data_IF_140534098391
#
_entry.id   IF_140534098391
#
_cell.length_a   1.000
_cell.length_b   1.000
_cell.length_c   1.000
_cell.angle_alpha   90.00
_cell.angle_beta   90.00
_cell.angle_gamma   90.00
#
_symmetry.space_group_name_H-M   'P 1'
#
loop_
_entity.id
_entity.type
_entity.pdbx_description
1 polymer ?
#
# COMPACT_ATOMS: atom_id res chain seq x y z
N UNK A 1 -10.15 15.63 -0.58
CA UNK A 1 -10.72 14.68 0.37
C UNK A 1 -10.52 13.33 1.02
N UNK A 2 -10.58 13.29 2.35
CA UNK A 2 -9.85 12.09 2.77
C UNK A 2 -11.06 10.55 3.11
N UNK A 3 -11.55 10.08 2.45
CA UNK A 3 -12.17 9.12 2.70
C UNK A 3 -11.79 7.75 3.64
N UNK A 4 -12.84 7.58 4.41
CA UNK A 4 -12.55 6.20 5.19
C UNK A 4 -11.60 7.44 6.75
N UNK A 5 -11.79 8.98 6.66
CA UNK A 5 -10.62 9.42 7.97
C UNK A 5 -11.38 8.99 9.37
N UNK A 6 -12.25 8.04 9.70
CA UNK A 6 -12.54 7.64 10.97
C UNK A 6 -11.49 6.23 11.17
N UNK A 7 -10.80 5.70 10.11
CA UNK A 7 -9.98 4.55 10.78
C UNK A 7 -8.59 5.37 10.92
N UNK A 8 -7.89 3.77 11.75
CA UNK A 8 -6.77 3.92 12.16
C UNK A 8 -5.83 4.96 11.20
N UNK A 9 -5.35 4.43 9.91
CA UNK A 9 -4.54 5.28 9.25
C UNK A 9 -5.11 6.46 8.68
N UNK A 10 -6.73 6.64 8.57
CA UNK A 10 -7.31 7.99 7.91
C UNK A 10 -7.12 8.91 8.63
N UNK A 11 -7.44 8.80 10.70
CA UNK A 11 -6.87 9.37 11.56
C UNK A 11 -5.29 10.09 11.77
N UNK A 12 -4.29 9.18 11.31
CA UNK A 12 -3.26 9.95 11.28
C UNK A 12 -3.10 10.49 10.20
N UNK A 13 -3.56 10.36 9.07
CA UNK A 13 -3.81 11.24 7.60
C UNK A 13 -4.16 12.98 7.97
N UNK A 14 -5.46 12.46 8.40
CA UNK A 14 -6.37 14.03 8.79
C UNK A 14 -5.35 15.04 9.78
N UNK A 15 -4.63 14.43 10.99
CA UNK A 15 -3.73 14.75 11.64
C UNK A 15 -2.42 15.38 11.12
N UNK A 16 -1.80 14.91 10.50
CA UNK A 16 -1.20 15.10 9.59
C UNK A 16 -1.06 16.43 8.24
N UNK A 17 -1.83 16.17 7.49
CA UNK A 17 -2.96 17.51 7.05
C UNK A 17 -3.35 18.63 8.04
N UNK A 18 -3.63 18.69 9.24
CA UNK A 18 -3.53 19.74 9.73
C UNK A 18 -2.49 20.58 10.25
N UNK A 19 -1.47 19.75 10.56
CA UNK A 19 -0.36 19.91 11.19
C UNK A 19 0.14 20.59 9.88
N UNK A 20 0.23 20.23 8.59
CA UNK A 20 0.79 21.07 7.70
C UNK A 20 -0.18 22.12 6.71
N UNK A 21 -1.05 22.58 7.54
CA UNK A 21 -1.70 23.71 7.21
C UNK A 21 -3.00 23.61 5.76
N UNK A 22 -3.12 22.17 5.66
CA UNK A 22 -4.16 21.31 4.79
C UNK A 22 -5.76 21.40 5.28
N UNK A 23 -6.59 21.90 4.31
CA UNK A 23 -8.19 22.04 4.28
C UNK A 23 -8.84 20.63 4.12
N UNK A 24 -8.88 19.12 4.23
CA UNK A 24 -9.13 18.21 3.51
C UNK A 24 -10.60 18.17 4.18
N UNK A 25 -11.10 17.82 3.37
CA UNK A 25 -12.83 17.10 3.40
C UNK A 25 -12.41 16.07 4.37
N UNK A 26 -13.48 15.97 5.57
CA UNK A 26 -13.05 14.43 5.55
C UNK A 26 -14.36 13.51 5.48
N UNK A 27 -14.44 12.50 5.41
CA UNK A 27 -15.67 11.61 4.78
C UNK A 27 -15.35 10.63 5.38
N UNK A 28 -16.23 9.30 5.27
CA UNK A 28 -16.86 8.30 5.33
C UNK A 28 -18.50 7.73 5.95
N UNK A 29 -18.63 6.42 6.16
CA UNK A 29 -20.32 6.12 6.10
C UNK A 29 -20.40 5.97 7.56
N UNK A 30 -19.82 6.33 8.48
CA UNK A 30 -20.25 6.31 9.99
C UNK A 30 -20.43 8.02 10.21
N UNK A 31 -21.87 8.29 10.47
CA UNK A 31 -22.22 10.06 10.56
C UNK A 31 -21.33 10.61 11.63
N UNK A 32 -21.32 9.72 13.19
CA UNK A 32 -21.00 10.30 14.24
C UNK A 32 -19.16 10.19 14.49
N UNK A 33 -18.56 8.97 14.02
CA UNK A 33 -16.86 9.55 14.34
C UNK A 33 -16.58 10.47 13.48
N UNK A 34 -16.95 10.64 12.10
CA UNK A 34 -16.74 11.66 11.12
C UNK A 34 -17.03 12.96 11.51
N UNK A 35 -17.84 13.18 11.77
CA UNK A 35 -18.30 14.43 12.40
C UNK A 35 -17.77 14.93 13.66
N UNK A 36 -17.46 14.41 14.65
CA UNK A 36 -16.69 14.34 15.83
C UNK A 36 -15.00 14.64 15.65
N UNK A 37 -14.53 14.04 14.55
CA UNK A 37 -13.13 14.20 14.04
C UNK A 37 -12.76 15.01 13.11
N UNK A 38 -14.14 15.67 12.31
CA UNK A 38 -14.14 16.85 11.51
C UNK A 38 -14.13 18.60 12.65
N UNK A 39 -14.85 18.03 13.53
CA UNK A 39 -14.74 18.85 14.73
C UNK A 39 -13.80 19.20 15.37
N UNK A 40 -13.35 17.85 15.62
CA UNK A 40 -11.70 18.30 16.54
C UNK A 40 -10.65 19.00 15.97
N UNK A 41 -10.51 18.76 14.12
CA UNK A 41 -9.55 19.07 13.38
C UNK A 41 -10.22 20.48 12.91
N UNK A 42 -11.31 21.17 13.04
CA UNK A 42 -11.81 22.20 12.51
C UNK A 42 -12.11 22.01 10.31
N UNK A 43 -12.75 20.68 10.09
CA UNK A 43 -12.49 20.21 8.56
C UNK A 43 -14.00 20.31 8.35
N UNK A 44 -14.62 20.27 7.25
CA UNK A 44 -15.57 20.19 6.67
C UNK A 44 -15.72 18.46 6.73
N UNK A 45 -17.34 17.68 6.61
CA UNK A 45 -17.08 16.79 6.65
C UNK A 45 -18.24 16.42 5.89
N UNK A 46 -18.29 15.15 4.95
CA UNK A 46 -19.15 14.20 4.25
C UNK A 46 -19.42 13.32 4.61
N UNK A 47 -20.57 12.63 4.66
CA UNK A 47 -21.42 11.29 4.89
C UNK A 47 -21.76 10.56 3.71
N UNK A 48 -21.54 9.52 3.79
CA UNK A 48 -21.29 8.73 2.27
C UNK A 48 -21.41 7.34 2.12
N UNK A 49 -21.59 6.69 1.77
CA UNK A 49 -21.35 4.86 1.90
C UNK A 49 -20.93 5.05 -0.04
N UNK A 50 -20.67 3.90 -0.18
CA UNK A 50 -19.76 3.39 -1.86
C UNK A 50 -21.00 2.47 -2.24
N UNK A 51 -21.93 2.07 -1.89
CA UNK A 51 -22.87 1.12 -2.38
C UNK A 51 -23.31 2.05 -3.55
N UNK A 52 -23.43 3.24 -4.18
CA UNK A 52 -23.87 3.69 -5.47
C UNK A 52 -23.28 4.57 -6.05
N UNK A 53 -22.23 4.28 -7.12
CA UNK A 53 -21.35 5.16 -7.55
C UNK A 53 -21.79 6.22 -7.75
N UNK A 54 -23.39 6.68 -8.51
CA UNK A 54 -24.03 7.78 -8.41
C UNK A 54 -23.30 8.66 -7.57
N UNK A 55 -24.56 8.20 -6.42
CA UNK A 55 -24.07 8.85 -5.03
C UNK A 55 -22.17 9.68 -4.47
N UNK A 56 -21.72 8.41 -5.11
CA UNK A 56 -20.46 8.81 -4.75
C UNK A 56 -19.86 9.75 -5.59
N UNK A 57 -19.94 9.97 -6.52
CA UNK A 57 -20.03 10.89 -8.07
C UNK A 57 -20.90 12.66 -7.13
N UNK A 58 -21.58 12.37 -6.78
CA UNK A 58 -22.72 13.66 -6.38
C UNK A 58 -21.76 14.04 -5.21
N UNK A 59 -21.18 13.04 -4.24
CA UNK A 59 -20.27 13.74 -2.93
C UNK A 59 -18.69 14.04 -3.16
N UNK A 60 -18.86 13.66 -4.17
CA UNK A 60 -17.24 14.46 -5.10
C UNK A 60 -17.21 15.60 -5.76
N UNK A 61 -18.07 16.15 -5.55
CA UNK A 61 -18.88 17.52 -6.31
C UNK A 61 -17.40 18.65 -5.98
N UNK A 62 -16.70 19.32 -6.16
CA UNK A 62 -16.00 20.23 -6.18
C UNK A 62 -14.68 19.39 -5.59
N UNK A 63 -14.70 18.28 -5.58
CA UNK A 63 -13.42 17.57 -4.92
C UNK A 63 -12.54 17.85 -6.22
N UNK A 64 -11.36 17.77 -5.94
CA UNK A 64 -10.13 18.00 -6.82
C UNK A 64 -9.36 16.31 -6.93
N UNK A 65 -9.60 16.02 -5.50
CA UNK A 65 -8.95 14.34 -5.46
C UNK A 65 -9.25 13.87 -4.61
N UNK A 66 -9.46 12.25 -4.28
CA UNK A 66 -9.96 11.86 -2.76
C UNK A 66 -8.66 10.96 -2.58
N UNK A 67 -8.00 11.04 -1.37
CA UNK A 67 -7.23 9.68 -0.49
C UNK A 67 -8.11 9.06 0.02
N UNK A 68 -8.14 7.52 -0.58
CA UNK A 68 -8.75 6.97 -0.16
C UNK A 68 -8.27 5.85 0.83
N UNK A 69 -8.87 5.75 2.26
CA UNK A 69 -8.28 4.88 2.94
C UNK A 69 -9.17 4.09 4.22
N UNK A 70 -10.23 3.89 3.06
CA UNK A 70 -11.45 2.88 3.76
C UNK A 70 -11.29 1.36 2.73
N UNK A 71 -9.87 0.40 3.80
CA UNK A 71 -10.15 -0.90 3.26
C UNK A 71 -11.63 -1.65 3.73
N UNK A 72 -11.53 -2.98 3.17
CA UNK A 72 -10.67 -3.59 2.30
C UNK A 72 -10.62 -3.28 1.03
N UNK A 73 -9.67 -2.69 0.73
CA UNK A 73 -9.77 -2.09 -0.86
C UNK A 73 -10.33 -2.85 -2.26
N UNK A 74 -10.20 -4.35 -1.97
CA UNK A 74 -11.00 -5.09 -2.74
C UNK A 74 -12.12 -5.20 -2.98
N UNK A 75 -13.23 -4.43 -2.02
CA UNK A 75 -14.53 -4.33 -2.10
C UNK A 75 -14.92 -2.92 -2.11
N UNK A 76 -14.00 -1.60 -1.99
CA UNK A 76 -13.73 -0.08 -2.22
C UNK A 76 -13.16 0.70 -2.81
N UNK A 77 -12.20 -0.18 -3.24
CA UNK A 77 -11.84 0.66 -4.64
C UNK A 77 -12.63 1.13 -5.64
N UNK A 78 -13.16 -0.22 -6.06
CA UNK A 78 -14.25 -0.11 -7.43
C UNK A 78 -14.97 1.00 -7.33
N UNK A 79 -16.17 1.07 -6.57
CA UNK A 79 -17.09 2.15 -6.43
C UNK A 79 -16.46 3.23 -6.17
N UNK A 80 -15.29 3.51 -5.41
CA UNK A 80 -14.87 4.97 -5.35
C UNK A 80 -14.27 5.19 -6.41
N UNK A 81 -13.17 4.74 -7.52
CA UNK A 81 -12.80 4.65 -8.46
C UNK A 81 -14.11 5.10 -9.81
N UNK A 82 -15.13 4.12 -9.86
CA UNK A 82 -16.08 4.50 -10.58
C UNK A 82 -16.90 6.18 -10.31
N UNK A 83 -16.76 6.54 -9.43
CA UNK A 83 -17.49 7.77 -8.25
C UNK A 83 -16.66 8.64 -9.31
N UNK A 84 -15.29 8.48 -8.90
CA UNK A 84 -14.05 9.49 -9.02
C UNK A 84 -14.40 9.98 -10.66
N UNK A 85 -14.63 8.70 -11.78
CA UNK A 85 -14.17 8.92 -13.51
C UNK A 85 -15.54 9.41 -13.40
N UNK A 86 -16.64 9.53 -12.63
CA UNK A 86 -18.01 10.43 -12.96
C UNK A 86 -18.09 11.81 -12.62
N UNK A 87 -17.01 11.84 -11.27
CA UNK A 87 -17.67 13.20 -10.71
C UNK A 87 -15.96 13.92 -11.75
N UNK A 88 -15.14 13.57 -12.50
CA UNK A 88 -13.29 14.36 -12.71
C UNK A 88 -12.61 14.26 -11.38
N UNK A 89 -12.77 13.72 -10.30
CA UNK A 89 -11.76 13.57 -9.29
C UNK A 89 -11.03 12.94 -9.68
N UNK A 90 -9.71 13.55 -8.83
CA UNK A 90 -7.95 12.72 -9.15
C UNK A 90 -8.25 11.36 -8.08
N UNK A 91 -7.85 9.93 -8.33
CA UNK A 91 -8.21 8.84 -7.15
C UNK A 91 -6.61 8.80 -6.80
N UNK A 92 -6.73 8.84 -5.48
CA UNK A 92 -5.25 8.23 -4.67
C UNK A 92 -5.74 7.16 -3.67
N UNK A 93 -5.30 5.82 -3.44
CA UNK A 93 -5.68 4.95 -1.93
C UNK A 93 -4.44 4.43 -1.38
N UNK A 94 -4.70 4.02 -0.19
CA UNK A 94 -3.38 3.02 0.79
C UNK A 94 -3.49 1.92 0.38
N UNK A 95 -3.50 1.18 -0.80
CA UNK A 95 -3.76 -0.05 -0.90
C UNK A 95 -2.70 -1.06 -0.91
N UNK A 96 -2.46 -2.08 -0.53
CA UNK A 96 -1.29 -3.36 -1.03
C UNK A 96 -1.83 -4.50 -1.65
N UNK A 97 -2.81 -4.13 -1.78
CA UNK A 97 -3.92 -5.55 -2.73
C UNK A 97 -3.62 -5.49 -4.02
N UNK A 98 -3.03 -6.62 -4.36
CA UNK A 98 -2.58 -7.11 -6.23
C UNK A 98 -3.64 -6.92 -6.51
N UNK A 99 -4.81 -7.45 -6.50
CA UNK A 99 -6.05 -7.36 -7.65
C UNK A 99 -6.51 -5.57 -7.68
N UNK A 100 -6.51 -5.13 -6.87
CA UNK A 100 -6.90 -3.31 -6.89
C UNK A 100 -5.98 -2.91 -7.60
N UNK A 101 -4.49 -3.09 -7.85
CA UNK A 101 -3.46 -2.63 -8.82
C UNK A 101 -3.46 -3.05 -10.31
N UNK A 102 -3.47 -4.21 -10.11
CA UNK A 102 -4.49 -4.80 -11.34
C UNK A 102 -5.48 -4.40 -12.18
N UNK A 103 -6.63 -4.31 -11.44
CA UNK A 103 -7.89 -3.58 -11.43
C UNK A 103 -7.73 -1.74 -12.20
N UNK A 104 -6.85 -1.50 -11.46
CA UNK A 104 -6.82 0.14 -11.25
C UNK A 104 -6.00 0.34 -12.78
N UNK A 105 -5.32 -0.47 -13.36
CA UNK A 105 -4.16 -0.50 -14.60
C UNK A 105 -4.94 -1.24 -15.62
N UNK A 106 -5.75 -2.29 -15.47
CA UNK A 106 -6.40 -2.80 -16.71
C UNK A 106 -7.09 -1.44 -16.78
N UNK A 107 -8.54 -0.15 -16.25
CA UNK A 107 -8.58 0.86 -16.72
C UNK A 107 -8.15 1.81 -17.35
N UNK A 108 -6.65 2.09 -17.39
CA UNK A 108 -5.94 3.16 -17.86
C UNK A 108 -6.43 3.63 -18.80
N UNK A 109 -6.98 3.33 -19.87
CA UNK A 109 -7.51 3.92 -20.75
C UNK A 109 -8.46 4.59 -20.63
N UNK A 110 -9.73 4.66 -19.82
CA UNK A 110 -11.03 4.94 -18.98
C UNK A 110 -10.18 6.09 -18.30
N UNK A 111 -9.63 5.67 -17.66
CA UNK A 111 -9.20 6.79 -16.00
C UNK A 111 -7.92 7.76 -17.56
N UNK A 112 -7.27 7.68 -18.11
CA UNK A 112 -7.41 8.65 -19.54
C UNK A 112 -8.08 9.71 -20.00
N UNK A 113 -8.98 8.73 -20.37
CA UNK A 113 -10.32 9.12 -21.68
C UNK A 113 -10.98 9.98 -20.09
N UNK A 114 -11.06 9.83 -19.19
CA UNK A 114 -11.63 10.87 -18.12
C UNK A 114 -11.17 11.81 -17.47
N UNK A 115 -9.70 12.30 -18.36
CA UNK A 115 -9.33 12.95 -17.74
C UNK A 115 -8.09 13.37 -16.00
N UNK A 116 -9.02 12.16 -15.78
CA UNK A 116 -8.02 11.46 -13.79
C UNK A 116 -6.70 11.05 -13.94
N UNK A 117 -6.41 11.38 -13.13
CA UNK A 117 -4.92 10.64 -12.28
C UNK A 117 -5.79 9.70 -11.53
N UNK A 118 -5.09 8.19 -11.47
CA UNK A 118 -5.63 7.40 -10.66
C UNK A 118 -4.28 6.89 -9.99
N UNK A 119 -3.65 6.90 -8.62
CA UNK A 119 -2.24 6.00 -7.90
C UNK A 119 -2.94 5.67 -6.80
N UNK A 120 -3.05 4.30 -7.12
CA UNK A 120 -3.44 3.46 -6.44
C UNK A 120 -1.89 2.98 -5.44
N UNK A 121 -1.91 2.67 -3.79
CA UNK A 121 -0.89 2.36 -3.12
C UNK A 121 0.14 3.62 -3.15
N UNK A 122 -0.65 4.95 -2.68
CA UNK A 122 0.40 5.79 -1.95
C UNK A 122 0.90 5.86 -0.96
N UNK A 123 0.74 4.79 0.13
CA UNK A 123 1.68 4.26 1.38
C UNK A 123 2.71 3.56 0.86
N UNK A 124 2.46 3.09 2.51
CA UNK A 124 4.25 2.24 2.82
C UNK A 124 4.21 1.02 2.11
N UNK A 125 2.71 0.26 2.21
CA UNK A 125 2.65 -0.94 1.44
C UNK A 125 2.90 -1.00 0.05
N UNK A 126 3.74 0.02 -0.90
CA UNK A 126 3.95 0.34 -2.05
C UNK A 126 5.14 1.23 -2.37
N UNK A 127 4.85 2.86 -1.52
CA UNK A 127 6.03 3.95 -2.12
C UNK A 127 7.85 3.19 -1.94
N UNK A 128 7.97 2.95 -1.02
CA UNK A 128 9.35 2.58 -0.46
C UNK A 128 9.92 1.38 -1.41
N UNK A 129 8.57 0.11 -1.50
CA UNK A 129 9.67 -1.03 -2.43
C UNK A 129 9.16 -0.49 -3.89
N UNK A 130 8.47 0.66 -4.42
CA UNK A 130 8.09 0.87 -5.44
C UNK A 130 9.34 1.88 -6.19
N UNK A 131 10.03 2.92 -5.43
CA UNK A 131 10.61 3.56 -5.55
C UNK A 131 11.94 2.88 -5.63
N UNK A 132 12.32 1.92 -4.60
CA UNK A 132 13.59 1.25 -4.78
C UNK A 132 13.66 0.10 -5.90
N UNK A 133 13.01 -0.04 -6.45
CA UNK A 133 12.76 -1.33 -7.68
C UNK A 133 12.92 -0.20 -8.60
N UNK A 134 12.39 0.90 -8.62
CA UNK A 134 12.81 1.91 -9.84
C UNK A 134 13.97 2.33 -9.90
N UNK A 135 14.64 2.82 -8.56
CA UNK A 135 16.46 3.17 -8.75
C UNK A 135 17.02 1.80 -9.21
N UNK A 136 16.69 0.83 -8.88
CA UNK A 136 17.53 -0.50 -8.85
C UNK A 136 17.56 -0.55 -10.57
N UNK A 137 16.43 -0.61 -11.25
CA UNK A 137 16.36 -0.57 -12.74
C UNK A 137 16.97 0.29 -13.30
N UNK A 138 17.27 1.90 -12.58
CA UNK A 138 17.80 2.96 -13.34
C UNK A 138 19.33 2.01 -13.61
N UNK A 139 19.50 1.32 -12.28
CA UNK A 139 20.96 0.92 -12.17
C UNK A 139 21.28 -0.10 -12.78
N UNK A 140 20.98 -1.07 -13.00
CA UNK A 140 20.80 -2.20 -13.77
C UNK A 140 19.26 -2.90 -14.63
N UNK A 141 19.69 -1.96 -15.80
CA UNK A 141 18.49 -1.81 -17.06
C UNK A 141 17.96 -3.18 -17.46
N UNK A 142 18.98 -4.26 -17.57
CA UNK A 142 19.09 -5.38 -17.95
C UNK A 142 17.94 -6.25 -16.95
N UNK A 143 18.18 -6.23 -15.93
CA UNK A 143 17.65 -6.69 -15.08
C UNK A 143 16.26 -7.58 -15.52
N UNK A 144 16.57 -9.00 -15.35
CA UNK A 144 14.96 -9.51 -15.48
C UNK A 144 14.37 -10.46 -14.07
N UNK A 145 15.05 -10.28 -12.80
CA UNK A 145 14.42 -10.44 -11.66
C UNK A 145 14.63 -9.27 -10.73
N UNK A 146 13.95 -9.17 -10.20
CA UNK A 146 13.92 -8.18 -8.42
C UNK A 146 13.16 -9.01 -7.77
N UNK A 147 13.93 -8.67 -6.28
CA UNK A 147 13.80 -9.10 -4.89
C UNK A 147 13.76 -8.20 -4.08
N UNK A 148 12.25 -7.88 -3.67
CA UNK A 148 11.91 -6.88 -2.84
C UNK A 148 12.11 -7.43 -1.47
N UNK A 149 12.04 -6.59 -0.24
CA UNK A 149 12.27 -7.38 1.29
C UNK A 149 11.71 -5.88 1.99
N UNK A 150 11.03 -5.99 3.06
CA UNK A 150 10.37 -5.38 4.39
C UNK A 150 10.06 -5.87 5.92
N UNK A 151 10.80 -5.64 6.72
CA UNK A 151 10.67 -5.47 7.98
C UNK A 151 10.24 -4.15 9.15
N UNK A 152 9.53 -4.61 9.54
CA UNK A 152 9.53 -3.18 10.79
C UNK A 152 10.49 -4.37 12.44
N UNK A 153 11.04 -3.49 12.88
CA UNK A 153 11.56 -3.95 14.40
C UNK A 153 10.61 -4.29 15.41
N UNK A 154 9.43 -3.59 15.60
CA UNK A 154 9.08 -3.56 16.60
C UNK A 154 7.13 -4.20 16.21
N UNK A 155 7.17 -3.97 14.70
CA UNK A 155 6.03 -4.57 14.27
C UNK A 155 4.35 -4.80 14.81
N UNK A 156 3.72 -3.68 15.06
CA UNK A 156 2.34 -3.27 15.20
C UNK A 156 1.55 -4.02 14.32
N UNK A 157 0.10 -4.20 14.09
CA UNK A 157 -0.46 -4.10 12.82
C UNK A 157 -2.37 -3.17 13.36
N UNK A 158 -2.27 -1.95 12.99
CA UNK A 158 -3.78 -1.55 12.58
C UNK A 158 -4.87 -3.13 12.50
N UNK A 159 -5.86 -2.49 12.68
CA UNK A 159 -6.97 -3.11 12.73
C UNK A 159 -7.42 -3.60 11.26
N UNK A 160 -7.32 -2.44 10.40
CA UNK A 160 -7.44 -2.31 8.97
C UNK A 160 -6.44 -3.54 8.22
N UNK A 161 -5.07 -3.13 8.39
CA UNK A 161 -3.95 -4.37 8.02
C UNK A 161 -4.15 -5.83 8.77
N UNK A 162 -4.31 -5.71 10.00
CA UNK A 162 -5.36 -7.43 10.19
C UNK A 162 -5.93 -7.66 9.57
N UNK A 163 -7.59 -7.30 9.37
CA UNK A 163 -8.39 -7.57 8.91
C UNK A 163 -7.87 -8.51 7.01
N UNK A 164 -7.12 -7.34 6.59
CA UNK A 164 -6.82 -7.98 4.88
C UNK A 164 -5.60 -8.79 5.22
N UNK A 165 -4.54 -8.98 6.03
CA UNK A 165 -4.60 -10.19 5.73
C UNK A 165 -5.14 -11.78 6.02
N UNK A 166 -5.97 -11.48 7.03
CA UNK A 166 -7.58 -12.72 7.26
C UNK A 166 -7.88 -13.39 5.94
N UNK A 167 -8.47 -11.83 5.64
CA UNK A 167 -8.34 -11.75 3.78
C UNK A 167 -8.21 -12.76 2.61
N UNK A 168 -6.41 -12.36 2.74
CA UNK A 168 -5.63 -13.01 1.64
C UNK A 168 -5.51 -14.44 2.34
N UNK A 169 -5.81 -15.08 4.29
CA UNK A 169 -5.67 -16.43 4.22
C UNK A 169 -5.34 -16.84 3.42
N UNK A 170 -6.59 -17.50 2.54
CA UNK A 170 -7.04 -18.35 2.00
C UNK A 170 -6.65 -18.60 0.25
N UNK A 171 -6.16 -17.12 -0.40
CA UNK A 171 -5.34 -17.19 -1.28
C UNK A 171 -4.03 -17.77 -1.80
N UNK A 172 -2.92 -18.27 -0.55
CA UNK A 172 -1.96 -18.37 -0.31
C UNK A 172 -0.49 -17.19 -0.94
N UNK A 173 0.56 -17.77 -1.28
CA UNK A 173 1.41 -16.85 -2.06
C UNK A 173 0.87 -16.70 -3.54
N UNK A 174 1.77 -15.74 -4.06
CA UNK A 174 1.53 -14.64 -5.25
C UNK A 174 3.09 -14.37 -5.48
N UNK A 175 3.65 -14.56 -6.34
CA UNK A 175 4.71 -14.21 -7.31
C UNK A 175 4.66 -13.83 -8.63
N UNK A 176 5.80 -12.62 -9.40
CA UNK A 176 5.45 -12.49 -10.96
C UNK A 176 6.30 -13.69 -11.85
N UNK A 177 6.15 -14.25 -12.41
CA UNK A 177 7.21 -15.02 -12.87
C UNK A 177 6.46 -15.15 -15.00
N UNK A 178 7.86 -14.83 -15.28
CA UNK A 178 8.04 -14.52 -17.05
C UNK A 178 6.68 -13.47 -16.97
N UNK A 179 6.84 -12.48 -16.49
CA UNK A 179 5.48 -11.30 -16.47
C UNK A 179 4.35 -11.38 -16.04
N UNK A 180 3.89 -12.46 -15.59
CA UNK A 180 2.48 -13.65 -15.25
C UNK A 180 2.66 -13.39 -13.88
N UNK A 181 1.61 -13.16 -12.81
CA UNK A 181 1.38 -13.33 -11.47
C UNK A 181 1.05 -14.74 -11.32
N UNK A 182 1.42 -15.69 -10.79
CA UNK A 182 1.21 -17.34 -10.51
C UNK A 182 1.30 -17.24 -8.93
N UNK A 183 0.24 -18.46 -8.59
CA UNK A 183 -0.11 -19.04 -7.62
C UNK A 183 1.28 -19.53 -6.92
N UNK A 184 1.32 -19.58 -5.88
CA UNK A 184 2.87 -20.24 -4.92
C UNK A 184 2.16 -20.71 -3.51
N UNK A 185 2.92 -21.75 -2.96
CA UNK A 185 2.02 -22.25 -1.58
C UNK A 185 2.78 -20.50 -0.58
N UNK A 186 1.87 -20.71 0.65
CA UNK A 186 2.42 -19.86 1.86
C UNK A 186 3.77 -19.91 1.64
N UNK A 187 3.94 -19.03 2.22
CA UNK A 187 6.13 -18.80 2.78
C UNK A 187 6.63 -19.96 1.66
N UNK A 188 6.42 -19.48 0.22
CA UNK A 188 6.96 -20.72 -0.85
C UNK A 188 8.60 -20.34 -0.52
N UNK A 189 9.26 -19.17 -0.94
CA UNK A 189 10.54 -18.89 -0.08
C UNK A 189 10.99 -18.62 1.09
N UNK A 190 12.02 -18.87 2.02
CA UNK A 190 12.68 -18.36 2.76
C UNK A 190 13.72 -18.61 3.15
N UNK A 191 14.14 -16.85 3.12
CA UNK A 191 15.38 -16.33 3.05
C UNK A 191 16.12 -15.66 4.35
N UNK A 192 17.48 -15.36 4.37
CA UNK A 192 18.15 -14.83 4.83
C UNK A 192 18.55 -13.44 4.36
N UNK A 193 17.41 -12.15 4.89
CA UNK A 193 18.12 -10.96 4.45
C UNK A 193 18.88 -9.75 4.94
N UNK A 194 19.90 -9.45 4.42
CA UNK A 194 20.49 -8.32 4.64
C UNK A 194 20.00 -6.81 5.04
N UNK A 195 19.12 -6.67 5.93
CA UNK A 195 18.29 -5.24 5.71
C UNK A 195 19.36 -4.16 6.57
N UNK A 196 20.35 -3.96 7.01
CA UNK A 196 21.27 -3.45 7.72
C UNK A 196 22.89 -4.01 7.47
N UNK A 197 23.81 -3.42 7.59
CA UNK A 197 25.19 -3.85 8.11
C UNK A 197 25.05 -5.16 8.87
N UNK A 198 23.98 -4.90 9.83
CA UNK A 198 24.55 -5.80 11.08
C UNK A 198 23.23 -6.43 11.76
N UNK A 199 22.54 -6.19 10.60
CA UNK A 199 21.29 -7.11 10.42
C UNK A 199 20.67 -7.46 9.59
N UNK A 200 20.77 -9.23 10.09
CA UNK A 200 19.92 -9.73 8.86
C UNK A 200 19.22 -10.36 9.15
N UNK A 201 17.89 -11.05 8.95
CA UNK A 201 16.69 -11.45 9.58
C UNK A 201 16.22 -12.15 7.71
N UNK A 202 15.56 -13.26 8.88
CA UNK A 202 14.58 -14.21 8.11
C UNK A 202 13.33 -13.82 7.50
N UNK A 203 13.31 -13.94 6.32
CA UNK A 203 12.00 -13.16 5.69
C UNK A 203 11.41 -14.68 4.72
N UNK A 204 9.97 -14.21 4.62
CA UNK A 204 9.70 -15.02 3.28
C UNK A 204 8.58 -14.81 2.49
N UNK A 205 8.63 -14.80 1.23
CA UNK A 205 7.84 -14.80 0.75
C UNK A 205 6.20 -14.46 0.63
N UNK A 206 5.71 -13.26 0.28
CA UNK A 206 4.33 -13.08 0.58
C UNK A 206 3.46 -12.20 -0.75
N UNK A 207 2.66 -12.50 -0.55
CA UNK A 207 1.40 -11.94 -1.91
C UNK A 207 1.24 -10.53 -1.70
N UNK A 208 2.43 -9.25 -2.27
CA UNK A 208 2.01 -8.18 -1.57
C UNK A 208 2.15 -7.05 -2.82
N UNK A 209 1.68 -5.93 -3.08
CA UNK A 209 1.57 -4.87 -3.95
C UNK A 209 2.38 -4.92 -4.97
N UNK A 210 3.73 -5.16 -4.86
CA UNK A 210 4.75 -5.10 -5.71
C UNK A 210 4.67 -6.25 -6.63
N UNK A 211 4.45 -7.22 -6.18
CA UNK A 211 4.02 -8.25 -7.17
C UNK A 211 3.26 -7.82 -8.68
N UNK A 212 2.32 -6.86 -8.48
CA UNK A 212 1.75 -6.01 -9.71
C UNK A 212 2.51 -4.84 -9.98
N UNK A 213 2.90 -3.81 -8.99
CA UNK A 213 3.35 -2.70 -9.17
C UNK A 213 4.55 -1.93 -9.61
N UNK A 214 5.97 -3.02 -9.51
CA UNK A 214 6.72 -2.88 -9.73
C UNK A 214 7.01 -3.66 -11.04
N UNK A 215 6.37 -4.47 -11.45
CA UNK A 215 6.19 -4.88 -13.39
C UNK A 215 5.52 -3.32 -13.59
N UNK A 216 4.87 -2.95 -13.13
CA UNK A 216 4.06 -1.20 -14.42
C UNK A 216 5.40 -0.26 -14.11
N UNK A 217 6.34 -0.26 -13.74
CA UNK A 217 6.82 0.86 -12.98
C UNK A 217 8.61 0.02 -13.94
N UNK A 218 8.85 -1.17 -13.75
CA UNK A 218 10.08 -1.73 -14.14
C UNK A 218 9.99 -2.47 -14.98
N UNK A 219 9.21 -2.90 -15.91
CA UNK A 219 9.12 -4.17 -16.69
C UNK A 219 9.82 -5.53 -16.27
N UNK A 220 10.05 -5.74 -15.15
CA UNK A 220 11.08 -6.63 -14.85
C UNK A 220 9.98 -7.85 -14.76
N UNK A 221 10.52 -8.88 -15.71
CA UNK A 221 9.64 -9.81 -15.53
C UNK A 221 8.91 -11.16 -14.26
N UNK A 222 10.34 -10.84 -13.09
CA UNK A 222 10.32 -11.62 -12.49
C UNK A 222 10.15 -11.34 -11.03
N UNK A 223 9.07 -11.40 -10.42
CA UNK A 223 9.13 -10.40 -9.12
C UNK A 223 9.22 -11.47 -7.58
N UNK A 224 9.77 -11.19 -6.73
CA UNK A 224 9.52 -12.04 -5.19
C UNK A 224 9.13 -10.83 -4.30
N UNK A 225 8.62 -10.67 -3.57
CA UNK A 225 8.37 -10.25 -2.30
C UNK A 225 8.49 -10.71 -1.07
N UNK A 226 9.30 -10.23 0.07
CA UNK A 226 9.30 -11.27 1.38
C UNK A 226 8.96 -10.16 2.43
N UNK A 227 8.58 -10.71 3.36
CA UNK A 227 8.35 -10.07 4.82
C UNK A 227 9.46 -10.66 5.77
N UNK A 228 9.76 -9.83 6.56
CA UNK A 228 10.83 -10.63 7.93
C UNK A 228 9.89 -11.16 8.50
N UNK A 229 9.66 -12.32 9.14
CA UNK A 229 9.20 -12.83 10.05
C UNK A 229 9.66 -13.55 11.24
N UNK A 230 9.44 -13.62 12.55
CA UNK A 230 10.30 -14.64 13.14
C UNK A 230 10.30 -15.88 12.72
N UNK A 231 11.22 -16.68 13.09
CA UNK A 231 11.27 -18.02 12.86
C UNK A 231 10.24 -19.04 13.55
N UNK A 232 9.43 -18.91 14.37
CA UNK A 232 8.43 -19.87 15.19
C UNK A 232 7.17 -19.26 14.37
N UNK A 233 6.87 -17.97 13.65
CA UNK A 233 5.56 -18.03 12.91
C UNK A 233 5.88 -18.88 11.49
N UNK A 234 6.69 -18.81 10.94
CA UNK A 234 6.90 -19.72 9.72
C UNK A 234 6.11 -20.74 9.53
N UNK A 235 6.23 -21.64 10.50
CA UNK A 235 5.69 -23.37 10.34
C UNK A 235 4.16 -23.15 10.37
N UNK A 236 3.66 -21.85 11.34
CA UNK A 236 2.08 -21.26 11.58
C UNK A 236 1.79 -20.67 9.98
N UNK A 237 2.87 -20.09 8.78
CA UNK A 237 2.12 -19.41 7.56
C UNK A 237 1.90 -20.77 6.70
N UNK A 238 2.98 -22.05 6.60
CA UNK A 238 2.51 -23.44 5.55
C UNK A 238 1.37 -24.08 6.20
N UNK A 239 0.42 -23.44 6.13
CA UNK A 239 -0.72 -24.16 6.51
C UNK A 239 -1.12 -24.93 5.08
N UNK A 240 -2.07 -26.34 5.45
CA UNK A 240 -2.50 -26.89 4.37
C UNK A 240 -3.69 -26.44 3.85
N UNK A 241 -3.96 -27.04 2.25
CA UNK A 241 -4.80 -26.93 1.11
C UNK A 241 -6.05 -26.67 1.81
N UNK A 242 -6.39 -27.98 3.23
CA UNK A 242 -7.48 -27.88 3.67
C UNK A 242 -7.85 -27.11 4.26
N UNK A 243 -6.78 -26.33 5.11
CA UNK A 243 -6.90 -25.61 6.52
C UNK A 243 -7.34 -24.03 5.81
N UNK A 244 -6.72 -23.73 4.65
CA UNK A 244 -6.96 -22.56 3.89
C UNK A 244 -8.15 -22.43 3.48
N UNK A 245 -8.33 -23.69 3.04
CA UNK A 245 -10.37 -23.59 2.30
C UNK A 245 -11.06 -23.58 3.27
N UNK A 246 -10.73 -23.97 4.81
CA UNK A 246 -11.62 -23.17 6.19
C UNK A 246 -11.19 -22.00 6.53
N UNK A 247 -10.30 -21.18 6.04
CA UNK A 247 -10.16 -19.60 6.50
C UNK A 247 -10.81 -19.21 5.61
N UNK A 248 -11.39 -19.77 4.18
CA UNK A 248 -11.97 -18.89 2.85
C UNK A 248 -13.74 -18.90 3.24
N UNK A 249 -14.05 -19.92 4.30
CA UNK A 249 -15.67 -19.99 5.11
C UNK A 249 -15.79 -18.42 5.16
N UNK A 250 -16.87 -17.94 4.92
CA UNK A 250 -17.63 -16.55 5.11
C UNK A 250 -17.78 -16.51 6.33
N UNK A 251 -18.39 -17.52 7.54
CA UNK A 251 -18.80 -16.95 9.00
C UNK A 251 -17.14 -17.22 9.82
N UNK A 252 -16.22 -18.00 9.45
CA UNK A 252 -14.67 -17.84 9.60
C UNK A 252 -13.94 -16.62 9.64
N UNK A 253 -14.58 -16.24 8.25
CA UNK A 253 -13.71 -14.67 7.91
C UNK A 253 -14.11 -14.14 8.92
N UNK A 254 -15.73 -13.75 8.78
CA UNK A 254 -16.77 -12.93 10.46
C UNK A 254 -16.11 -12.72 11.34
N UNK A 255 -16.15 -13.73 11.97
CA UNK A 255 -15.45 -14.44 13.08
C UNK A 255 -14.15 -14.00 13.71
N UNK A 256 -13.08 -13.88 12.75
CA UNK A 256 -11.52 -13.80 12.44
C UNK A 256 -11.96 -11.94 12.84
N UNK A 257 -12.62 -11.47 11.69
CA UNK A 257 -12.64 -10.16 11.81
C UNK A 257 -12.96 -9.23 12.79
N UNK A 258 -14.06 -9.98 13.64
CA UNK A 258 -14.66 -9.55 14.83
C UNK A 258 -13.76 -9.48 15.77
N UNK A 259 -13.12 -10.69 15.81
CA UNK A 259 -11.78 -10.75 17.27
C UNK A 259 -11.04 -9.64 16.62
N UNK A 260 -10.47 -9.52 15.40
CA UNK A 260 -9.41 -8.28 15.41
C UNK A 260 -10.20 -7.24 16.01
N UNK A 261 -10.82 -6.27 15.38
CA UNK A 261 -12.28 -5.11 15.42
C UNK A 261 -12.33 -5.05 17.35
N UNK A 262 -12.42 -6.41 18.28
CA UNK A 262 -12.01 -5.80 19.26
C UNK A 262 -10.62 -5.98 20.18
N UNK A 263 -9.61 -6.47 19.20
CA UNK A 263 -8.81 -6.84 19.93
C UNK A 263 -7.16 -6.12 19.31
N UNK A 264 -7.52 -5.71 18.49
CA UNK A 264 -6.22 -5.09 17.46
C UNK A 264 -6.51 -3.61 17.63
N UNK A 265 -6.01 -2.49 18.14
CA UNK A 265 -5.94 -1.29 18.65
C UNK A 265 -4.55 -0.24 17.24
N UNK A 266 -4.06 -1.22 16.99
CA UNK A 266 -2.63 -0.19 16.29
C UNK A 266 -1.95 0.27 16.99
N UNK A 267 -0.50 0.70 16.81
CA UNK A 267 0.24 1.07 17.22
C UNK A 267 0.04 2.53 18.01
N UNK A 268 0.46 3.11 19.26
CA UNK A 268 0.17 4.31 19.86
C UNK A 268 1.45 5.23 19.19
N UNK A 269 1.59 6.59 19.70
CA UNK A 269 2.50 7.63 19.19
C UNK A 269 3.56 7.33 19.33
N UNK A 270 3.41 6.93 20.87
CA UNK A 270 4.87 6.29 21.54
C UNK A 270 5.57 5.33 20.96
N UNK A 271 4.92 4.33 20.05
CA UNK A 271 5.28 2.91 19.68
C UNK A 271 5.86 3.39 17.90
N UNK A 272 5.00 4.22 17.50
CA UNK A 272 5.37 4.66 16.18
C UNK A 272 6.44 5.69 16.04
N UNK A 273 6.46 6.17 17.04
CA UNK A 273 7.77 6.85 17.13
C UNK A 273 9.08 6.48 17.34
N UNK A 274 9.06 4.90 18.07
CA UNK A 274 10.34 4.58 18.34
C UNK A 274 10.79 3.37 17.14
N UNK A 275 9.59 3.30 16.45
CA UNK A 275 9.67 2.17 15.05
C UNK A 275 10.07 2.56 14.09
N UNK A 276 11.01 1.82 12.64
CA UNK A 276 11.35 2.26 12.05
C UNK A 276 10.95 0.46 11.21
N UNK A 277 10.89 1.09 9.60
CA UNK A 277 10.99 0.18 8.59
C UNK A 277 12.46 -0.23 7.84
N UNK A 278 12.35 -0.76 7.64
CA UNK A 278 13.62 -1.70 6.63
C UNK A 278 13.29 -2.22 5.33
N UNK A 279 13.58 -1.75 4.51
CA UNK A 279 13.93 -2.22 3.16
C UNK A 279 14.67 -2.22 2.17
N UNK A 280 14.80 -3.83 1.80
CA UNK A 280 16.02 -4.23 0.63
C UNK A 280 15.24 -4.92 -0.66
N UNK A 281 16.15 -3.76 -1.59
CA UNK A 281 16.04 -4.55 -2.35
C UNK A 281 17.24 -5.06 -3.29
N UNK A 282 17.15 -6.03 -4.42
CA UNK A 282 17.89 -6.32 -5.19
C UNK A 282 17.21 -7.06 -6.76
N UNK A 283 18.09 -6.39 -7.63
CA UNK A 283 17.79 -7.15 -8.97
C UNK A 283 19.07 -8.08 -9.72
N UNK A 284 18.60 -8.46 -10.27
CA UNK A 284 19.71 -9.62 -11.39
C UNK A 284 19.32 -9.65 -12.60
N UNK A 285 20.27 -9.28 -13.73
CA UNK A 285 20.28 -9.87 -15.08
C UNK A 285 20.56 -11.58 -15.17
N UNK A 286 20.37 -11.62 -16.42
CA UNK A 286 20.47 -13.25 -17.05
C UNK A 286 22.41 -13.50 -17.11
N UNK A 287 23.41 -12.75 -17.07
CA UNK A 287 24.85 -12.35 -17.27
C UNK A 287 24.95 -12.46 -15.87
N UNK A 288 24.01 -12.47 -14.84
CA UNK A 288 24.65 -12.64 -13.02
C UNK A 288 25.36 -11.30 -12.52
N UNK A 289 24.97 -9.87 -13.64
CA UNK A 289 24.66 -8.89 -12.37
C UNK A 289 24.05 -8.83 -12.07
N UNK A 290 24.41 -7.87 -10.27
CA UNK A 290 23.64 -7.93 -9.79
C UNK A 290 23.92 -6.62 -8.93
N UNK A 291 22.51 -6.21 -8.93
CA UNK A 291 22.49 -4.58 -7.73
C UNK A 291 21.75 -4.92 -6.38
N UNK A 292 22.16 -4.24 -5.20
CA UNK A 292 21.10 -4.06 -4.27
C UNK A 292 21.47 -2.36 -3.85
N UNK A 293 20.05 -2.19 -2.95
CA UNK A 293 20.08 -1.02 -1.93
C UNK A 293 19.08 -1.46 -0.71
N UNK A 294 19.32 -0.76 -0.28
CA UNK A 294 18.81 -0.50 1.36
C UNK A 294 17.82 0.59 1.51
N UNK A 295 16.80 0.56 2.30
CA UNK A 295 15.89 1.82 2.66
C UNK A 295 15.83 1.69 4.06
N UNK A 296 15.45 2.69 4.90
CA UNK A 296 15.73 2.73 6.44
C UNK A 296 14.47 4.24 5.92
N UNK A 297 13.38 3.80 6.77
CA UNK A 297 12.25 4.77 6.79
C UNK A 297 11.62 5.05 7.91
N UNK A 298 10.73 6.07 8.67
CA UNK A 298 9.78 5.88 9.66
C UNK A 298 9.09 5.24 9.53
N UNK A 299 8.03 4.51 11.05
CA UNK A 299 7.10 3.75 10.85
C UNK A 299 5.97 3.60 9.54
N UNK A 300 5.58 2.87 9.35
CA UNK A 300 4.83 2.65 8.34
C UNK A 300 3.57 3.21 8.18
N UNK A 301 2.36 3.44 9.07
CA UNK A 301 1.47 4.19 9.28
C UNK A 301 1.71 6.10 9.38
N UNK A 302 3.03 6.37 10.01
CA UNK A 302 3.34 7.37 9.74
C UNK A 302 3.64 7.74 8.09
N UNK A 303 5.01 7.19 7.88
CA UNK A 303 5.11 7.15 6.30
C UNK A 303 3.64 7.02 5.34
N UNK A 304 2.56 5.99 5.62
CA UNK A 304 1.41 6.43 4.54
C UNK A 304 0.63 7.82 5.24
N UNK A 305 0.45 7.82 5.90
CA UNK A 305 -0.13 9.29 6.17
C UNK A 305 0.87 10.82 5.80
N UNK A 306 2.17 10.79 5.57
CA UNK A 306 2.74 11.42 5.21
C UNK A 306 2.82 12.01 3.62
N UNK A 307 2.97 10.33 3.01
CA UNK A 307 3.10 10.06 1.35
C UNK A 307 2.07 10.26 1.28
N UNK A 308 0.52 9.43 1.38
CA UNK A 308 -0.64 9.83 1.19
C UNK A 308 -1.10 11.12 0.81
N UNK A 309 -0.89 12.20 1.58
CA UNK A 309 -0.77 13.61 1.33
C UNK A 309 0.18 14.30 0.73
N UNK A 310 1.43 14.05 0.63
CA UNK A 310 2.53 14.51 0.03
C UNK A 310 1.77 13.92 -1.49
N UNK A 311 1.66 12.85 -1.88
CA UNK A 311 1.34 12.80 -3.45
C UNK A 311 0.02 13.25 -3.79
N UNK A 312 -1.30 13.31 -2.89
CA UNK A 312 -2.30 13.90 -3.21
C UNK A 312 -2.00 15.37 -3.10
N UNK A 313 -1.11 16.40 -2.79
CA UNK A 313 -0.65 17.76 -3.45
C UNK A 313 -0.14 17.60 -4.43
N UNK A 314 0.82 16.88 -5.03
CA UNK A 314 1.42 17.01 -5.84
C UNK A 314 0.54 16.18 -6.90
N UNK A 315 -0.18 15.77 -7.07
CA UNK A 315 -1.65 15.71 -8.09
C UNK A 315 -2.43 16.87 -8.48
N UNK A 316 -2.92 17.27 -7.17
CA UNK A 316 -3.66 18.90 -7.36
C UNK A 316 -2.93 19.57 -7.95
N UNK A 317 -1.42 19.91 -7.63
CA UNK A 317 -0.34 20.84 -8.57
C UNK A 317 -0.59 20.84 -10.00
N UNK A 318 -1.63 19.68 -10.56
CA UNK A 318 -1.73 19.81 -11.58
C UNK A 318 -0.60 19.50 -13.09
N UNK A 319 0.65 18.55 -12.35
CA UNK A 319 1.67 18.44 -12.91
C UNK A 319 1.67 16.87 -13.95
N UNK A 320 0.93 15.60 -13.56
CA UNK A 320 0.71 15.25 -14.05
C UNK A 320 0.04 14.79 -15.32
N UNK A 321 -0.01 13.95 -16.30
CA UNK A 321 -1.16 14.07 -17.21
C UNK A 321 -2.02 12.89 -16.83
N UNK A 322 -3.46 12.42 -17.46
CA UNK A 322 -4.31 11.95 -17.26
C UNK A 322 -3.76 10.37 -17.03
N UNK A 323 -4.16 9.44 -16.37
CA UNK A 323 -3.20 8.33 -16.39
C UNK A 323 -3.82 8.06 -15.04
N UNK A 324 -3.21 5.82 -15.17
CA UNK A 324 -2.87 4.98 -13.95
C UNK A 324 -1.23 5.21 -13.46
N UNK A 325 -0.88 5.56 -12.68
CA UNK A 325 0.25 5.12 -12.23
C UNK A 325 0.41 4.55 -11.02
N UNK A 326 1.77 4.13 -11.00
CA UNK A 326 2.59 3.65 -9.60
C UNK A 326 3.17 4.73 -8.99
N UNK A 327 3.26 4.98 -7.81
CA UNK A 327 3.99 6.12 -6.95
C UNK A 327 4.99 6.42 -7.88
N UNK A 328 6.09 5.61 -7.89
CA UNK A 328 7.40 5.90 -8.43
C UNK A 328 7.30 6.37 -10.31
N UNK A 329 5.99 6.13 -10.78
CA UNK A 329 5.81 6.34 -12.29
C UNK A 329 5.42 8.13 -12.44
N UNK A 330 4.35 8.20 -10.88
CA UNK A 330 3.66 9.48 -10.94
C UNK A 330 5.07 10.04 -10.17
N UNK A 331 5.88 9.97 -9.44
CA UNK A 331 6.96 11.29 -8.90
C UNK A 331 7.94 11.03 -9.01
N UNK A 332 8.54 10.02 -9.75
CA UNK A 332 10.06 9.39 -9.87
C UNK A 332 10.43 8.46 -9.09
N UNK A 333 11.74 7.74 -9.36
CA UNK A 333 12.12 6.77 -8.28
C UNK A 333 12.74 7.47 -6.53
N UNK A 334 12.86 8.67 -7.17
CA UNK A 334 13.41 9.41 -5.70
C UNK A 334 12.52 9.89 -5.14
N UNK A 335 10.91 9.48 -5.57
CA UNK A 335 10.14 10.76 -4.04
C UNK A 335 9.72 9.81 -2.90
N UNK A 336 10.27 8.52 -2.87
CA UNK A 336 10.55 8.20 -1.40
C UNK A 336 11.38 9.23 -0.40
N UNK A 337 12.65 9.53 -1.12
CA UNK A 337 13.73 10.20 -0.27
C UNK A 337 13.05 11.62 0.00
N UNK A 338 12.21 12.39 -0.62
CA UNK A 338 11.19 13.28 0.11
C UNK A 338 10.82 13.24 1.32
N UNK A 339 10.04 12.03 1.81
CA UNK A 339 9.75 11.56 2.48
C UNK A 339 10.39 11.77 4.02
N UNK A 340 10.26 12.29 5.07
CA UNK A 340 10.81 12.54 6.39
C UNK A 340 11.37 11.42 6.64
N UNK A 341 13.03 11.02 7.18
CA UNK A 341 13.87 10.39 7.69
C UNK A 341 13.72 8.87 6.75
N UNK A 342 13.65 9.26 5.40
CA UNK A 342 13.78 8.27 4.96
C UNK A 342 15.72 8.17 4.24
N UNK A 343 16.46 7.21 4.04
CA UNK A 343 18.28 6.78 4.15
C UNK A 343 18.06 5.64 3.17
N UNK A 344 18.72 6.40 2.04
CA UNK A 344 18.87 5.18 1.12
C UNK A 344 20.37 4.89 0.86
N UNK A 345 20.81 3.71 1.03
CA UNK A 345 22.40 3.04 1.57
C UNK A 345 22.42 2.09 -0.68
N UNK A 346 23.44 2.17 -0.44
CA UNK A 346 23.75 0.51 -1.37
C UNK A 346 24.72 -0.14 -0.69
N UNK A 347 24.35 -1.88 -1.33
CA UNK A 347 24.73 -2.58 -0.82
C UNK A 347 26.09 -3.03 -1.63
N UNK A 348 27.19 -3.30 -0.68
CA UNK A 348 28.31 -3.97 -1.58
C UNK A 348 28.03 -5.55 -1.90
N UNK A 349 28.07 -5.94 -2.57
CA UNK A 349 27.37 -7.29 -2.80
C UNK A 349 28.72 -8.10 -3.55
#
# INVERSE_FOLDING_TARGET
MIYGANGYTGRLTARFAKEHNLDPILAGRLAEPIRKLAGELGFESRVFDLADPAKVAANLEGVSAVLHCAGPFSTTSGPMLAGCLRAGTHYLDITGEIAVFESVHSRSREIMDSGIVAIPGVGFDVVPTDCIAAMLKRELPSATHLKLAFMSRYGKLSPGTAKTMVEGLPEGGRIRKDGKIVRVPAAYKVESIPFTEDLSATAVTIPWGDVATAYYSTGIPNIEVFAGVPEKQIAKMKISGFMRWLLGLAPVQSFMKSQIARRVKGPTDEQRARDEMYIYGEVRDDAGHKVAMRLRTREGYTLTAESGVTATRKVIEGRLASGAYTPSMAFGADYVLELEGTRLSRVKL
#
